data_IF_319391158987
#
_entry.id   IF_319391158987
#
_cell.length_a   1.000
_cell.length_b   1.000
_cell.length_c   1.000
_cell.angle_alpha   90.00
_cell.angle_beta   90.00
_cell.angle_gamma   90.00
#
_symmetry.space_group_name_H-M   'P 1'
#
loop_
_entity.id
_entity.type
_entity.pdbx_description
1 polymer ?
#
# COMPACT_ATOMS: atom_id res chain seq x y z
N UNK A 1 -10.34 9.78 -2.85
CA UNK A 1 -9.02 8.87 -2.20
C UNK A 1 -9.24 7.66 -1.21
N UNK A 2 -10.56 7.84 -0.17
CA UNK A 2 -10.62 6.75 0.38
C UNK A 2 -10.77 4.98 -0.26
N UNK A 3 -11.77 5.29 -1.18
CA UNK A 3 -12.01 4.25 -1.88
C UNK A 3 -11.01 3.59 -2.69
N UNK A 4 -9.89 4.19 -2.83
CA UNK A 4 -8.46 3.70 -3.76
C UNK A 4 -7.90 3.15 -2.83
N UNK A 5 -7.70 3.74 -1.70
CA UNK A 5 -7.10 3.22 -1.01
C UNK A 5 -7.31 2.05 -0.44
N UNK A 6 -8.94 1.71 0.07
CA UNK A 6 -9.44 0.43 0.17
C UNK A 6 -9.19 -0.59 -0.76
N UNK A 7 -9.48 -0.48 -2.22
CA UNK A 7 -9.37 -0.96 -2.96
C UNK A 7 -7.54 -1.54 -3.18
N UNK A 8 -6.67 -0.58 -2.92
CA UNK A 8 -4.88 -0.80 -2.76
C UNK A 8 -4.99 -2.12 -1.79
N UNK A 9 -5.77 -1.76 -0.72
CA UNK A 9 -6.01 -2.96 0.42
C UNK A 9 -6.23 -4.34 -0.02
N UNK A 10 -7.14 -4.11 -0.49
CA UNK A 10 -7.68 -5.77 -1.67
C UNK A 10 -6.89 -6.28 -2.33
N UNK A 11 -6.05 -5.06 -2.62
CA UNK A 11 -5.02 -5.83 -3.72
C UNK A 11 -4.03 -6.64 -2.96
N UNK A 12 -3.22 -5.74 -1.98
CA UNK A 12 -2.27 -6.03 -1.27
C UNK A 12 -2.86 -7.61 -0.27
N UNK A 13 -4.03 -7.43 0.16
CA UNK A 13 -4.69 -8.82 0.63
C UNK A 13 -4.37 -9.69 -0.32
N UNK A 14 -4.86 -10.02 -1.44
CA UNK A 14 -4.93 -10.98 -2.83
C UNK A 14 -3.49 -11.88 -2.49
N UNK A 15 -2.20 -10.98 -2.08
CA UNK A 15 -1.05 -11.17 -2.22
C UNK A 15 -0.64 -11.80 -1.53
N UNK A 16 -1.75 -12.47 -0.06
CA UNK A 16 -1.40 -12.64 1.37
C UNK A 16 -1.15 -14.45 0.93
N UNK A 17 0.19 -14.99 0.91
CA UNK A 17 0.74 -16.63 0.85
C UNK A 17 0.78 -16.75 -0.72
N UNK A 18 1.42 -15.44 -1.02
CA UNK A 18 1.86 -15.45 -2.64
C UNK A 18 3.28 -14.37 -2.27
N UNK A 19 3.93 -14.57 -1.12
CA UNK A 19 4.95 -13.45 -0.95
C UNK A 19 5.33 -12.70 -0.21
N UNK A 20 3.22 -12.32 0.96
CA UNK A 20 3.57 -11.71 2.08
C UNK A 20 2.92 -12.89 2.70
N UNK A 21 2.85 -12.24 4.47
CA UNK A 21 2.73 -12.56 5.19
C UNK A 21 1.28 -12.36 5.70
N UNK A 22 0.85 -10.84 5.50
CA UNK A 22 -0.59 -10.38 5.39
C UNK A 22 -0.22 -9.24 5.03
N UNK A 23 -2.13 -8.87 4.18
CA UNK A 23 -2.09 -7.94 3.41
C UNK A 23 -2.12 -6.35 4.46
N UNK A 24 -2.60 -5.15 4.04
CA UNK A 24 -2.34 -3.89 4.35
C UNK A 24 -3.72 -4.02 5.75
N UNK A 25 -2.75 -3.44 6.66
CA UNK A 25 -3.94 -3.13 7.50
C UNK A 25 -5.03 -1.82 7.55
N UNK A 26 -6.30 -1.59 7.93
CA UNK A 26 -6.50 -0.73 8.28
C UNK A 26 -6.24 0.51 9.06
N UNK A 27 -4.93 0.00 9.92
CA UNK A 27 -3.99 1.13 10.43
C UNK A 27 -3.05 1.97 9.39
N UNK A 28 -2.59 0.89 8.51
CA UNK A 28 -1.88 1.36 7.70
C UNK A 28 -2.52 1.99 6.20
N UNK A 29 -3.77 2.07 6.18
CA UNK A 29 -4.22 2.93 5.37
C UNK A 29 -4.84 4.26 6.05
N UNK A 30 -5.04 4.25 6.84
CA UNK A 30 -5.09 5.20 7.95
C UNK A 30 -3.78 6.64 7.73
N UNK A 31 -2.72 5.89 8.11
CA UNK A 31 -1.50 6.72 7.66
C UNK A 31 -1.17 7.26 6.56
N UNK A 32 -1.41 6.22 5.63
CA UNK A 32 -1.52 6.49 4.32
C UNK A 32 -2.23 8.08 3.80
N UNK A 33 -3.71 7.78 4.20
CA UNK A 33 -4.48 8.90 3.97
C UNK A 33 -3.97 9.93 4.78
N UNK A 34 -3.25 10.29 6.25
CA UNK A 34 -3.27 11.37 6.74
C UNK A 34 -1.56 11.54 5.89
N UNK A 35 -0.69 10.70 5.28
CA UNK A 35 0.23 11.50 4.61
C UNK A 35 -0.04 12.16 3.22
N UNK A 36 -1.23 11.78 2.19
CA UNK A 36 -1.97 12.38 1.69
C UNK A 36 -2.55 13.54 1.30
N UNK A 37 -3.21 13.86 2.60
CA UNK A 37 -3.79 15.22 3.44
C UNK A 37 -2.92 16.27 3.62
N UNK A 38 -1.59 15.17 3.93
CA UNK A 38 -0.37 16.62 4.35
C UNK A 38 0.54 16.53 3.30
N UNK A 39 -0.23 16.41 1.54
CA UNK A 39 0.17 16.69 0.13
C UNK A 39 1.15 16.02 -0.11
N UNK A 40 1.32 14.56 0.67
CA UNK A 40 2.26 13.61 0.03
C UNK A 40 1.59 13.12 -1.70
N UNK A 41 2.30 12.74 -2.43
CA UNK A 41 1.84 12.06 -3.54
C UNK A 41 1.59 10.88 -3.04
N UNK A 42 0.29 10.04 -3.41
CA UNK A 42 -0.66 9.13 -2.77
C UNK A 42 0.36 7.62 -3.38
N UNK A 43 1.25 7.60 -4.38
CA UNK A 43 2.35 6.42 -4.90
C UNK A 43 3.48 6.30 -3.61
N UNK A 44 3.61 7.72 -3.26
CA UNK A 44 4.82 7.49 -2.32
C UNK A 44 4.09 7.70 -0.84
N UNK A 45 2.68 8.10 -0.71
CA UNK A 45 2.44 7.63 0.51
C UNK A 45 2.00 6.66 0.89
N UNK A 46 1.70 5.57 -0.14
CA UNK A 46 1.11 3.99 -0.24
C UNK A 46 2.73 3.41 -0.12
N UNK A 47 3.95 3.92 -0.45
CA UNK A 47 4.73 3.13 -0.43
C UNK A 47 5.72 2.91 0.77
N UNK A 48 5.69 4.35 0.98
CA UNK A 48 6.17 4.55 2.86
C UNK A 48 5.14 3.75 4.06
N UNK A 49 4.03 4.60 3.81
CA UNK A 49 2.99 4.20 4.88
C UNK A 49 2.56 2.22 5.16
N UNK A 50 2.34 1.83 3.38
CA UNK A 50 1.92 0.48 3.34
C UNK A 50 3.19 -0.61 2.84
N UNK A 51 3.26 0.21 1.76
CA UNK A 51 4.46 -1.34 1.70
C UNK A 51 5.57 -1.24 2.23
N UNK A 52 6.31 -0.58 2.46
CA UNK A 52 7.45 -0.81 3.67
C UNK A 52 7.33 -1.50 4.86
N UNK A 53 6.13 -1.35 5.04
CA UNK A 53 5.40 -2.22 6.66
C UNK A 53 5.37 -3.19 6.27
N UNK A 54 5.13 -3.82 4.88
CA UNK A 54 4.65 -5.24 5.00
C UNK A 54 5.46 -6.10 4.18
N UNK A 55 6.68 -5.46 3.78
CA UNK A 55 7.96 -6.31 3.50
C UNK A 55 9.11 -5.52 2.90
N UNK A 56 10.29 -6.17 3.75
CA UNK A 56 11.68 -5.23 3.20
C UNK A 56 12.35 -6.16 1.70
N UNK A 57 11.37 -7.38 1.19
CA UNK A 57 11.79 -8.13 0.05
C UNK A 57 11.70 -6.86 -1.64
N UNK A 58 12.59 -6.81 -1.95
CA UNK A 58 12.58 -5.95 -3.20
C UNK A 58 12.00 -5.77 -4.36
N UNK A 59 11.69 -7.50 -4.10
CA UNK A 59 10.85 -8.02 -5.41
C UNK A 59 9.13 -7.50 -5.04
N UNK A 60 8.62 -7.94 -3.65
CA UNK A 60 7.34 -7.74 -3.12
C UNK A 60 7.29 -5.93 -3.16
N UNK A 61 8.11 -5.29 -2.64
CA UNK A 61 8.00 -3.78 -2.73
C UNK A 61 7.95 -3.21 -3.90
N UNK A 62 8.49 -3.72 -5.13
CA UNK A 62 7.87 -3.30 -6.21
C UNK A 62 6.81 -3.81 -6.79
N UNK A 63 6.37 -5.29 -6.83
CA UNK A 63 5.05 -5.87 -6.80
C UNK A 63 3.86 -4.84 -6.22
N UNK A 64 3.94 -4.77 -5.05
CA UNK A 64 3.48 -3.66 -4.01
C UNK A 64 2.96 -2.04 -4.90
N UNK A 65 4.35 -1.70 -5.27
CA UNK A 65 4.54 -0.42 -5.67
C UNK A 65 3.73 -0.06 -7.03
N UNK A 66 3.50 -1.25 -8.46
CA UNK A 66 3.16 -1.30 -9.28
C UNK A 66 1.57 -1.28 -9.29
N UNK A 67 1.20 -2.02 -8.37
CA UNK A 67 -0.63 -1.89 -7.76
C UNK A 67 -0.74 -0.58 -7.32
N UNK A 68 0.03 0.16 -6.91
CA UNK A 68 0.40 1.70 -6.12
C UNK A 68 -0.13 2.58 -7.42
N UNK A 69 0.88 2.60 -8.35
CA UNK A 69 0.75 3.38 -9.51
C UNK A 69 -0.40 2.92 -10.29
N UNK A 70 -1.20 1.63 -10.46
CA UNK A 70 -2.05 1.31 -11.38
C UNK A 70 -3.65 2.06 -10.75
N UNK A 71 -3.36 2.70 -9.25
CA UNK A 71 -4.54 3.05 -8.82
C UNK A 71 -4.59 4.31 -8.80
N UNK A 72 -3.24 5.17 -8.57
CA UNK A 72 -3.06 6.42 -8.05
C UNK A 72 -2.52 7.45 -9.65
#
# INVERSE_FOLDING_TARGET
MAEKLVKFAHMTRHLKGSGLDEGASTRLLVHAGKLIQSGIEPAVACHSAIAQALSDDPEILMAISELSKSLF
#
